data_IF_582481569987
#
_entry.id   IF_582481569987
#
_cell.length_a   1.000
_cell.length_b   1.000
_cell.length_c   1.000
_cell.angle_alpha   90.00
_cell.angle_beta   90.00
_cell.angle_gamma   90.00
#
_symmetry.space_group_name_H-M   'P 1'
#
loop_
_entity.id
_entity.type
_entity.pdbx_description
1 polymer ?
#
# COMPACT_ATOMS: atom_id res chain seq x y z
N UNK A 1 -13.45 -3.50 27.81
CA UNK A 1 -13.56 -4.27 26.54
C UNK A 1 -12.20 -3.66 26.03
N UNK A 2 -11.17 -4.60 25.86
CA UNK A 2 -9.71 -4.64 24.89
C UNK A 2 -10.09 -4.11 23.48
N UNK A 3 -10.19 -2.88 23.01
CA UNK A 3 -10.29 -2.81 21.70
C UNK A 3 -9.33 -3.57 20.85
N UNK A 4 -9.11 -4.10 19.36
CA UNK A 4 -8.24 -4.86 18.98
C UNK A 4 -7.19 -3.47 17.95
N UNK A 5 -5.93 -3.33 19.15
CA UNK A 5 -5.05 -2.81 18.50
C UNK A 5 -4.48 -3.10 16.80
N UNK A 6 -5.08 -2.47 15.72
CA UNK A 6 -5.07 -2.87 14.25
C UNK A 6 -4.35 -1.33 13.88
N UNK A 7 -3.24 -0.75 14.83
CA UNK A 7 -2.27 -0.37 14.45
C UNK A 7 -1.57 -0.36 13.52
N UNK A 8 -1.06 -1.80 13.96
CA UNK A 8 0.39 -2.74 13.24
C UNK A 8 -0.04 -2.96 11.82
N UNK A 9 -1.28 -3.38 11.38
CA UNK A 9 -1.35 -3.79 9.95
C UNK A 9 -1.49 -2.39 9.22
N UNK A 10 -1.38 -1.53 9.85
CA UNK A 10 -1.66 -0.21 8.94
C UNK A 10 -0.32 0.46 8.81
N UNK A 11 0.80 0.05 9.69
CA UNK A 11 2.20 0.73 9.72
C UNK A 11 3.28 -0.88 8.98
N UNK A 12 2.67 -1.54 8.75
CA UNK A 12 3.07 -2.81 7.92
C UNK A 12 2.79 -2.65 6.22
N UNK A 13 1.51 -2.17 6.12
CA UNK A 13 1.30 -1.84 4.41
C UNK A 13 2.35 -0.73 4.31
N UNK A 14 2.19 0.55 5.31
CA UNK A 14 3.28 1.86 4.49
C UNK A 14 4.44 1.37 4.99
N UNK A 15 5.39 0.28 5.84
CA UNK A 15 6.38 0.30 5.67
C UNK A 15 6.94 -0.62 4.63
N UNK A 16 6.40 -1.74 3.79
CA UNK A 16 6.76 -2.21 2.42
C UNK A 16 6.38 -1.20 1.76
N UNK A 17 5.10 -0.67 1.62
CA UNK A 17 5.23 0.61 0.46
C UNK A 17 6.70 1.11 0.36
N UNK A 18 6.92 1.71 1.66
CA UNK A 18 7.97 2.99 1.55
C UNK A 18 9.77 1.37 1.14
N UNK A 19 9.88 0.77 2.01
CA UNK A 19 11.01 -0.45 1.16
C UNK A 19 10.85 -0.83 -0.22
N UNK A 20 9.81 -1.02 -0.60
CA UNK A 20 9.45 -1.36 -2.13
C UNK A 20 10.25 0.05 -2.90
N UNK A 21 9.93 0.77 -2.37
CA UNK A 21 10.45 2.74 -3.00
C UNK A 21 12.10 2.24 -3.04
N UNK A 22 12.85 1.86 -1.74
CA UNK A 22 14.14 2.15 -1.28
C UNK A 22 15.08 1.01 -1.95
N UNK A 23 14.25 -0.11 -2.68
CA UNK A 23 14.97 -1.21 -3.23
C UNK A 23 14.90 -0.63 -4.77
N UNK A 24 14.30 -0.41 -5.47
CA UNK A 24 14.41 0.07 -6.59
C UNK A 24 15.11 1.74 -6.22
N UNK A 25 15.44 2.07 -5.86
CA UNK A 25 16.05 3.39 -5.54
C UNK A 25 17.26 2.87 -5.41
N UNK A 26 17.88 2.10 -4.81
CA UNK A 26 18.70 1.59 -4.99
C UNK A 26 19.67 0.64 -6.03
N UNK A 27 18.81 -0.04 -6.58
CA UNK A 27 19.16 -0.72 -8.18
C UNK A 27 19.34 0.57 -8.99
N UNK A 28 18.67 1.57 -9.32
CA UNK A 28 18.85 2.12 -10.05
C UNK A 28 20.28 3.23 -9.44
N UNK A 29 20.70 3.49 -8.25
CA UNK A 29 22.00 3.85 -8.06
C UNK A 29 22.56 3.17 -8.70
N UNK A 30 22.48 1.73 -8.21
CA UNK A 30 23.38 0.72 -8.58
C UNK A 30 23.68 0.74 -10.30
N UNK A 31 22.87 0.42 -10.78
CA UNK A 31 22.73 0.64 -12.41
C UNK A 31 23.43 1.86 -13.20
N UNK A 32 22.71 2.75 -12.43
CA UNK A 32 24.32 4.23 -12.96
C UNK A 32 25.50 4.40 -12.59
N UNK A 33 25.69 3.80 -11.37
CA UNK A 33 27.19 3.37 -11.49
C UNK A 33 28.02 2.16 -12.04
N UNK A 34 27.14 1.42 -13.21
CA UNK A 34 27.18 0.91 -13.69
C UNK A 34 28.13 -1.32 -13.83
N UNK A 35 27.17 -0.92 -12.44
CA UNK A 35 27.03 -2.27 -11.71
C UNK A 35 25.89 -3.61 -12.33
N UNK A 36 26.71 -4.39 -13.46
CA UNK A 36 26.41 -5.45 -14.28
C UNK A 36 24.97 -6.51 -13.25
N UNK A 37 25.45 -6.41 -12.19
CA UNK A 37 24.61 -7.41 -10.94
C UNK A 37 23.65 -5.86 -10.61
N UNK A 38 23.57 -5.13 -10.58
CA UNK A 38 22.61 -4.36 -10.12
C UNK A 38 21.46 -4.26 -11.46
N UNK A 39 21.88 -3.99 -12.59
CA UNK A 39 21.31 -4.19 -14.22
C UNK A 39 20.35 -5.64 -13.80
N UNK A 40 21.16 -6.51 -13.54
CA UNK A 40 20.92 -7.90 -14.14
C UNK A 40 19.51 -8.52 -12.57
N UNK A 41 20.29 -7.85 -11.41
CA UNK A 41 18.95 -8.26 -10.08
C UNK A 41 17.66 -6.97 -10.67
N UNK A 42 18.14 -6.10 -10.68
CA UNK A 42 16.79 -4.67 -11.28
C UNK A 42 15.62 -5.80 -12.45
N UNK A 43 16.12 -6.46 -13.33
CA UNK A 43 15.49 -7.06 -14.33
C UNK A 43 14.32 -7.71 -13.92
N UNK A 44 14.54 -8.41 -12.49
CA UNK A 44 13.75 -9.38 -11.75
C UNK A 44 12.96 -8.27 -10.96
N UNK A 45 13.58 -7.72 -9.94
CA UNK A 45 13.53 -6.86 -8.44
C UNK A 45 12.79 -5.72 -8.98
N UNK A 46 12.45 -4.98 -9.79
CA UNK A 46 11.89 -4.07 -10.00
C UNK A 46 10.36 -4.22 -10.27
N UNK A 47 10.14 -4.87 -10.73
CA UNK A 47 8.73 -5.39 -11.59
C UNK A 47 7.86 -6.15 -10.52
N UNK A 48 8.63 -6.84 -9.74
CA UNK A 48 8.07 -7.12 -8.81
C UNK A 48 8.19 -6.18 -7.14
N UNK A 49 8.96 -5.36 -7.29
CA UNK A 49 8.28 -3.94 -6.23
C UNK A 49 7.42 -3.46 -6.68
N UNK A 50 7.44 -2.99 -7.68
CA UNK A 50 6.03 -2.62 -8.43
C UNK A 50 5.07 -2.91 -8.32
N UNK A 51 4.60 -4.45 -8.72
CA UNK A 51 3.37 -5.47 -8.07
C UNK A 51 3.24 -5.16 -6.66
N UNK A 52 4.33 -4.92 -5.70
CA UNK A 52 4.11 -4.74 -4.25
C UNK A 52 3.23 -3.63 -4.09
N UNK A 53 3.96 -2.65 -4.81
CA UNK A 53 3.51 -1.04 -4.44
C UNK A 53 1.74 -1.26 -4.80
N UNK A 54 1.61 -1.86 -6.38
CA UNK A 54 0.29 -1.60 -6.93
C UNK A 54 -0.31 -2.19 -6.33
N UNK A 55 -0.03 -3.71 -5.41
CA UNK A 55 -1.30 -4.29 -4.55
C UNK A 55 -1.50 -3.56 -3.57
N UNK A 56 -0.41 -2.89 -2.80
CA UNK A 56 -0.90 -1.91 -1.61
C UNK A 56 -1.16 -1.00 -1.85
N UNK A 57 -1.40 0.01 -3.05
CA UNK A 57 -1.92 1.11 -3.40
C UNK A 57 -3.63 0.76 -3.78
N UNK A 58 -3.49 -0.48 -4.38
CA UNK A 58 -5.26 -1.33 -4.67
C UNK A 58 -5.78 -1.31 -3.11
N UNK A 59 -5.22 -1.70 -2.45
CA UNK A 59 -5.95 -2.50 -0.94
C UNK A 59 -5.90 -1.36 -0.67
N UNK A 60 -5.41 -0.06 -0.67
CA UNK A 60 -5.35 1.47 -0.05
C UNK A 60 -6.80 1.86 -0.66
N UNK A 61 -7.20 1.77 -1.82
CA UNK A 61 -7.87 2.26 -2.60
C UNK A 61 -9.06 1.91 -2.51
N UNK A 62 -9.47 0.13 -2.08
CA UNK A 62 -10.53 -0.67 -2.39
C UNK A 62 -10.84 -0.41 -0.52
N UNK A 63 -10.39 -0.13 0.60
CA UNK A 63 -10.69 0.45 1.75
C UNK A 63 -11.48 1.55 1.75
N UNK A 64 -10.41 2.42 1.54
CA UNK A 64 -11.56 3.62 1.05
C UNK A 64 -12.47 3.72 0.50
N UNK A 65 -12.75 2.97 -0.61
CA UNK A 65 -13.80 3.28 -1.04
C UNK A 65 -15.20 2.49 -0.38
N UNK A 66 -14.75 1.63 0.39
CA UNK A 66 -15.82 0.48 1.59
C UNK A 66 -15.96 1.59 2.45
N UNK A 67 -15.35 2.17 3.27
CA UNK A 67 -15.39 2.94 4.16
C UNK A 67 -15.96 4.48 3.80
N UNK A 68 -16.15 5.40 2.87
CA UNK A 68 -17.38 5.80 2.55
C UNK A 68 -18.60 5.19 1.74
N UNK A 69 -18.37 4.02 0.98
CA UNK A 69 -19.90 3.52 1.11
C UNK A 69 -20.83 2.93 2.59
N UNK A 70 -19.85 2.55 3.64
CA UNK A 70 -20.56 2.57 5.08
C UNK A 70 -20.74 3.91 5.67
N UNK A 71 -19.85 4.91 5.66
CA UNK A 71 -20.52 6.43 5.84
C UNK A 71 -21.82 6.60 4.75
N UNK A 72 -21.96 6.20 3.70
CA UNK A 72 -22.85 6.57 3.13
C UNK A 72 -24.33 6.03 3.79
N UNK A 73 -23.91 4.67 3.52
CA UNK A 73 -25.27 3.80 4.39
C UNK A 73 -25.85 4.03 6.27
N UNK A 74 -24.59 4.25 6.86
CA UNK A 74 -25.01 4.83 8.02
C UNK A 74 -25.41 5.70 8.34
N UNK A 75 -25.43 7.04 7.07
CA UNK A 75 -25.95 8.25 7.03
C UNK A 75 -27.44 8.49 6.70
N UNK A 76 -28.01 6.89 5.91
CA UNK A 76 -28.71 7.07 5.47
C UNK A 76 -29.87 6.39 6.71
N UNK A 77 -29.27 5.42 7.28
CA UNK A 77 -29.97 5.08 8.37
C UNK A 77 -30.78 5.85 9.34
N UNK A 78 -30.00 6.54 9.78
CA UNK A 78 -29.52 8.24 10.36
C UNK A 78 -31.20 8.88 9.80
N UNK A 79 -31.24 9.01 9.02
CA UNK A 79 -32.21 9.94 7.81
C UNK A 79 -33.42 9.44 7.80
N UNK A 80 -34.04 8.05 8.00
CA UNK A 80 -34.72 7.20 8.09
C UNK A 80 -35.33 7.01 9.76
N UNK A 81 -34.71 7.23 10.60
CA UNK A 81 -34.93 6.97 11.83
C UNK A 81 -35.14 7.83 12.68
N UNK A 82 -35.71 9.11 12.49
CA UNK A 82 -35.89 10.72 12.75
C UNK A 82 -36.80 11.34 12.49
N UNK A 83 -38.36 10.08 12.66
CA UNK A 83 -39.48 10.86 13.12
C UNK A 83 -39.89 9.80 14.62
#
# INVERSE_FOLDING_TARGET
MNKPSYSTSRLYIWASFVLAWIVILVLAIGAMRGSEQAVAFGATAVPSMVMLIASTLGIHRFSGSMDFRNAALAKSSDTEGGV
#
